data_IF_526212706060
#
_entry.id   IF_526212706060
#
_cell.length_a   1.000
_cell.length_b   1.000
_cell.length_c   1.000
_cell.angle_alpha   90.00
_cell.angle_beta   90.00
_cell.angle_gamma   90.00
#
_symmetry.space_group_name_H-M   'P 1'
#
loop_
_entity.id
_entity.type
_entity.pdbx_description
1 polymer ?
#
# COMPACT_ATOMS: atom_id res chain seq x y z
N UNK A 1 -13.33 -2.14 -35.97
CA UNK A 1 -11.93 -1.91 -35.98
C UNK A 1 -11.02 -2.30 -34.81
N UNK A 2 -10.64 -3.08 -34.53
CA UNK A 2 -10.02 -3.25 -33.07
C UNK A 2 -8.92 -2.31 -33.08
N UNK A 3 -8.58 -1.53 -32.10
CA UNK A 3 -7.64 -0.39 -32.69
C UNK A 3 -6.40 -1.28 -32.15
N UNK A 4 -5.41 -1.43 -33.54
CA UNK A 4 -4.23 -2.15 -33.49
C UNK A 4 -3.16 -1.65 -32.24
N UNK A 5 -3.51 -0.44 -31.72
CA UNK A 5 -2.32 0.18 -30.61
C UNK A 5 -3.41 -0.28 -29.56
N UNK A 6 -4.53 -0.72 -28.88
CA UNK A 6 -4.86 -1.41 -27.86
C UNK A 6 -4.58 -2.67 -27.82
N UNK A 7 -4.37 -3.38 -29.07
CA UNK A 7 -3.96 -4.89 -28.64
C UNK A 7 -2.67 -4.85 -28.52
N UNK A 8 -1.19 -3.77 -29.07
CA UNK A 8 0.10 -3.95 -29.16
C UNK A 8 0.27 -3.33 -27.54
N UNK A 9 -0.67 -2.38 -27.09
CA UNK A 9 -0.17 -2.04 -25.62
C UNK A 9 -0.49 -3.31 -24.97
N UNK A 10 -1.76 -4.05 -24.93
CA UNK A 10 -1.65 -4.87 -23.94
C UNK A 10 -1.38 -6.14 -24.16
N UNK A 11 -0.45 -6.36 -25.23
CA UNK A 11 0.32 -7.50 -25.41
C UNK A 11 1.79 -7.31 -24.53
N UNK A 12 2.35 -5.68 -25.06
CA UNK A 12 3.48 -5.62 -23.89
C UNK A 12 3.88 -4.94 -22.60
N UNK A 13 2.28 -4.63 -22.13
CA UNK A 13 2.30 -4.19 -20.51
C UNK A 13 2.21 -5.78 -19.95
N UNK A 14 1.85 -6.87 -20.59
CA UNK A 14 2.14 -8.15 -20.04
C UNK A 14 3.38 -9.00 -19.68
N UNK A 15 3.95 -8.18 -20.57
CA UNK A 15 5.74 -8.68 -20.96
C UNK A 15 6.52 -7.94 -19.95
N UNK A 16 5.95 -6.47 -19.38
CA UNK A 16 6.49 -5.84 -18.85
C UNK A 16 6.44 -5.92 -17.58
N UNK A 17 7.95 -5.93 -16.97
CA UNK A 17 7.96 -6.02 -15.43
C UNK A 17 9.08 -4.66 -14.63
N UNK A 18 8.16 -4.84 -13.45
CA UNK A 18 8.26 -3.59 -12.99
C UNK A 18 8.52 -4.21 -11.36
N UNK A 19 10.22 -3.56 -11.39
CA UNK A 19 10.44 -3.13 -9.55
C UNK A 19 9.49 -1.64 -8.84
N UNK A 20 9.42 -2.02 -8.20
CA UNK A 20 8.58 -0.66 -7.43
C UNK A 20 9.15 -1.19 -5.73
N UNK A 21 9.66 0.31 -5.86
CA UNK A 21 10.69 0.36 -4.17
C UNK A 21 10.22 1.73 -3.16
N UNK A 22 9.87 1.71 -2.36
CA UNK A 22 9.56 2.72 -1.32
C UNK A 22 8.84 2.40 -0.25
N UNK A 23 7.77 3.09 0.28
CA UNK A 23 7.50 3.80 1.46
C UNK A 23 6.08 2.84 1.30
N UNK A 24 5.60 1.71 1.72
CA UNK A 24 4.55 0.70 1.84
C UNK A 24 3.62 1.59 2.92
N UNK A 25 2.60 1.88 2.53
CA UNK A 25 1.75 1.81 3.85
C UNK A 25 0.78 0.78 3.91
N UNK A 26 -0.58 0.93 4.89
CA UNK A 26 -1.74 0.93 4.84
C UNK A 26 -2.67 1.83 5.16
N UNK A 27 -3.69 2.33 3.58
CA UNK A 27 -4.71 3.42 3.94
C UNK A 27 -6.21 2.63 4.24
N UNK A 28 -6.82 3.21 5.58
CA UNK A 28 -7.75 2.63 5.83
C UNK A 28 -8.41 4.05 5.75
N UNK A 29 -9.74 3.70 5.40
CA UNK A 29 -11.33 4.43 5.11
C UNK A 29 -12.54 4.12 5.78
N UNK A 30 -12.74 5.09 7.25
CA UNK A 30 -13.49 4.73 7.90
C UNK A 30 -14.88 5.96 7.53
N UNK A 31 -16.01 5.30 6.98
CA UNK A 31 -17.14 5.85 6.10
C UNK A 31 -18.36 5.74 7.51
N UNK A 32 -18.98 7.12 7.63
CA UNK A 32 -20.18 7.10 8.33
C UNK A 32 -20.63 8.61 8.30
N UNK A 33 -21.70 8.84 9.59
CA UNK A 33 -22.26 10.25 9.39
C UNK A 33 -22.08 10.60 10.60
N UNK A 34 -22.18 11.94 10.91
CA UNK A 34 -22.20 12.81 11.73
C UNK A 34 -23.37 13.66 12.10
N UNK A 35 -24.19 13.17 13.04
CA UNK A 35 -25.41 13.81 13.23
C UNK A 35 -25.59 14.54 14.77
N UNK A 36 -24.86 14.76 15.61
CA UNK A 36 -24.91 14.98 16.78
C UNK A 36 -23.17 15.17 17.78
N UNK A 37 -23.37 16.46 18.29
CA UNK A 37 -22.00 16.62 18.99
C UNK A 37 -22.52 15.84 20.14
N UNK A 38 -21.14 15.15 20.67
CA UNK A 38 -20.32 14.77 22.09
C UNK A 38 -21.13 14.97 22.91
N UNK A 39 -21.65 14.66 24.47
CA UNK A 39 -21.92 15.54 25.90
C UNK A 39 -21.19 15.35 26.03
N UNK A 40 -19.91 14.71 25.96
CA UNK A 40 -18.53 14.77 27.10
C UNK A 40 -17.49 15.96 26.66
N UNK A 41 -17.62 16.26 25.23
CA UNK A 41 -16.69 17.47 24.98
C UNK A 41 -17.34 18.36 23.83
N UNK A 42 -16.97 19.19 23.14
CA UNK A 42 -17.58 19.81 22.01
C UNK A 42 -16.86 19.68 20.37
N UNK A 43 -16.92 18.15 20.42
CA UNK A 43 -16.39 17.45 19.22
C UNK A 43 -17.75 16.58 18.87
N UNK A 44 -18.03 16.64 17.19
CA UNK A 44 -18.77 15.42 16.41
C UNK A 44 -18.53 14.47 16.92
N UNK A 45 -19.65 13.31 17.11
CA UNK A 45 -19.74 12.07 16.96
C UNK A 45 -19.77 11.45 15.76
N UNK A 46 -18.48 10.95 15.71
CA UNK A 46 -18.92 9.88 14.04
C UNK A 46 -18.79 8.48 14.55
N UNK A 47 -20.88 8.13 13.57
CA UNK A 47 -20.97 6.75 13.90
C UNK A 47 -20.86 6.09 12.22
N UNK A 48 -19.55 5.57 12.99
CA UNK A 48 -19.11 4.65 11.44
C UNK A 48 -20.04 3.18 11.04
N UNK A 49 -20.25 3.43 9.50
CA UNK A 49 -21.13 2.56 8.68
C UNK A 49 -20.31 1.14 8.28
N UNK A 50 -18.96 1.91 7.47
CA UNK A 50 -18.12 0.99 6.91
C UNK A 50 -16.60 1.02 7.66
N UNK A 51 -16.01 -0.16 6.81
CA UNK A 51 -14.00 0.57 6.77
C UNK A 51 -13.78 -0.47 5.67
N UNK A 52 -13.31 0.18 4.92
CA UNK A 52 -12.23 -0.22 3.97
C UNK A 52 -10.44 -0.06 4.61
N UNK A 53 -9.60 -1.24 3.72
CA UNK A 53 -8.63 -0.73 3.77
C UNK A 53 -8.04 -1.29 2.21
N UNK A 54 -6.90 -0.41 1.89
CA UNK A 54 -6.03 -0.49 1.09
C UNK A 54 -4.54 -0.43 0.90
N UNK A 55 -3.63 -1.34 -0.03
CA UNK A 55 -2.57 -0.60 -0.47
C UNK A 55 -2.32 0.70 -0.81
N UNK A 56 -1.75 1.36 0.29
CA UNK A 56 -1.21 2.58 0.06
C UNK A 56 -0.15 3.08 -0.42
N UNK A 57 0.64 4.29 -0.21
CA UNK A 57 2.30 4.61 -1.41
C UNK A 57 2.36 3.73 -2.48
N UNK A 58 4.10 3.31 -2.00
CA UNK A 58 4.63 2.49 -2.92
C UNK A 58 3.59 1.29 -3.23
N UNK A 59 3.14 0.95 -1.85
CA UNK A 59 1.91 -0.57 -2.33
C UNK A 59 0.64 -0.34 -3.32
N UNK A 60 0.20 0.87 -3.18
CA UNK A 60 -0.70 1.13 -4.23
C UNK A 60 -0.40 1.48 -5.36
N UNK A 61 0.74 1.68 -5.40
CA UNK A 61 1.70 2.01 -7.24
C UNK A 61 1.81 0.56 -7.75
N UNK A 62 2.27 -0.24 -6.99
CA UNK A 62 2.35 -2.08 -7.15
C UNK A 62 1.01 -2.33 -7.56
N UNK A 63 0.07 -1.95 -6.94
CA UNK A 63 -1.11 -2.67 -7.07
C UNK A 63 -1.83 -1.95 -8.44
N UNK A 64 -1.74 -0.66 -8.75
CA UNK A 64 -2.08 -0.26 -10.04
C UNK A 64 -1.82 -0.69 -11.40
N UNK A 65 -0.07 -0.95 -10.84
CA UNK A 65 0.49 -1.51 -12.02
C UNK A 65 -0.17 -2.97 -12.72
N UNK A 66 -0.12 -3.82 -11.11
CA UNK A 66 -0.69 -4.96 -11.22
C UNK A 66 -1.96 -5.32 -11.94
N UNK A 67 -2.76 -4.17 -11.59
CA UNK A 67 -4.00 -4.55 -12.25
C UNK A 67 -4.42 -3.90 -13.42
N UNK A 68 -3.26 -3.00 -14.00
CA UNK A 68 -2.91 -3.01 -15.82
C UNK A 68 -2.26 -4.60 -16.49
N UNK A 69 -1.95 -5.14 -15.91
CA UNK A 69 -1.60 -6.57 -16.52
C UNK A 69 0.22 -6.85 -15.89
N UNK A 70 0.96 -5.72 -15.46
CA UNK A 70 1.98 -5.29 -15.05
C UNK A 70 2.92 -6.61 -14.54
N UNK A 71 3.58 -7.15 -14.81
CA UNK A 71 4.62 -8.17 -13.53
C UNK A 71 5.11 -7.41 -12.71
N UNK A 72 4.68 -7.05 -11.29
CA UNK A 72 5.11 -6.54 -10.82
C UNK A 72 5.86 -6.94 -8.98
N UNK A 73 6.96 -6.45 -8.84
CA UNK A 73 8.01 -6.75 -7.55
C UNK A 73 7.79 -5.56 -7.04
N UNK A 74 7.48 -5.56 -5.70
CA UNK A 74 7.33 -5.31 -4.35
C UNK A 74 8.38 -5.11 -3.31
N UNK A 75 9.14 -4.24 -3.16
CA UNK A 75 10.09 -3.37 -2.10
C UNK A 75 10.18 -2.55 -1.37
N UNK A 76 10.19 -2.72 0.07
CA UNK A 76 9.93 -1.91 0.88
C UNK A 76 9.93 -2.53 2.14
N UNK A 77 9.34 -1.71 3.45
CA UNK A 77 9.68 -1.84 5.03
C UNK A 77 8.25 -1.95 5.91
N UNK A 78 8.17 -3.02 6.16
CA UNK A 78 6.79 -3.18 7.06
C UNK A 78 6.76 -3.80 8.50
N UNK A 79 6.15 -3.20 9.60
CA UNK A 79 5.70 -3.99 10.91
C UNK A 79 5.87 -5.31 10.71
N UNK A 80 6.14 -5.89 12.23
CA UNK A 80 5.36 -6.93 12.60
C UNK A 80 4.23 -7.22 13.52
N UNK A 81 3.34 -5.96 13.01
CA UNK A 81 2.31 -5.89 13.81
C UNK A 81 1.02 -6.23 12.68
N UNK A 82 -0.50 -5.81 13.26
CA UNK A 82 -1.91 -6.18 12.72
C UNK A 82 -1.86 -5.71 10.69
N UNK A 83 -1.57 -4.36 11.21
CA UNK A 83 -1.63 -3.67 10.12
C UNK A 83 -0.55 -4.11 8.75
N UNK A 84 0.90 -4.39 9.31
CA UNK A 84 1.63 -4.98 8.68
C UNK A 84 1.02 -6.51 8.12
N UNK A 85 0.33 -7.21 8.50
CA UNK A 85 -0.25 -8.52 8.33
C UNK A 85 -1.30 -8.45 7.37
N UNK A 86 -2.08 -7.19 7.64
CA UNK A 86 -3.33 -7.22 6.44
C UNK A 86 -2.83 -6.72 5.19
N UNK A 87 -1.81 -5.72 5.41
CA UNK A 87 -1.22 -4.93 4.01
C UNK A 87 -0.39 -6.44 3.23
N UNK A 88 0.30 -7.41 3.79
CA UNK A 88 0.49 -8.66 3.48
C UNK A 88 -0.96 -9.48 2.53
N UNK A 89 -1.64 -9.91 3.33
CA UNK A 89 -2.96 -10.00 2.75
C UNK A 89 -3.40 -9.30 1.26
N UNK A 90 -3.59 -7.83 1.19
CA UNK A 90 -4.11 -7.02 0.36
C UNK A 90 -3.10 -7.29 -0.65
N UNK A 91 -1.89 -7.30 -0.73
CA UNK A 91 -0.72 -7.70 -1.68
C UNK A 91 -0.80 -9.48 -2.21
N UNK A 92 -0.91 -10.00 -1.67
CA UNK A 92 -1.28 -11.25 -2.45
C UNK A 92 -2.74 -11.66 -2.93
N UNK A 93 -3.64 -10.64 -2.56
CA UNK A 93 -4.74 -10.30 -3.14
C UNK A 93 -4.61 -9.70 -4.29
N UNK A 94 -3.46 -8.79 -4.90
CA UNK A 94 -3.16 -7.86 -6.04
C UNK A 94 -2.67 -8.63 -6.63
N UNK A 95 -1.83 -10.05 -6.73
CA UNK A 95 -1.27 -11.01 -7.30
C UNK A 95 0.52 -9.96 -7.40
N UNK A 96 0.49 -9.41 -6.74
CA UNK A 96 1.96 -8.63 -6.48
C UNK A 96 3.26 -9.94 -5.95
N UNK A 97 4.23 -9.69 -6.29
CA UNK A 97 5.16 -10.35 -5.82
C UNK A 97 6.03 -9.29 -4.83
N UNK A 98 5.58 -9.56 -3.29
CA UNK A 98 6.21 -8.56 -2.36
C UNK A 98 7.44 -9.34 -1.96
N UNK A 99 8.27 -9.88 -2.37
CA UNK A 99 9.67 -10.77 -1.79
C UNK A 99 10.54 -9.77 -1.17
N UNK A 100 10.87 -8.56 -2.16
CA UNK A 100 11.56 -7.53 -1.45
C UNK A 100 10.43 -6.84 -0.26
N UNK A 101 9.93 -7.08 0.34
CA UNK A 101 9.43 -6.53 1.20
C UNK A 101 10.18 -6.78 2.85
N UNK A 102 10.17 -6.28 3.88
CA UNK A 102 10.90 -6.65 4.66
C UNK A 102 10.63 -6.40 5.83
N UNK A 103 10.47 -6.91 6.48
CA UNK A 103 9.58 -7.32 8.34
C UNK A 103 10.49 -6.77 9.02
N UNK A 104 10.03 -6.07 9.60
CA UNK A 104 10.97 -5.21 10.97
C UNK A 104 10.46 -5.00 12.42
N UNK A 105 11.20 -5.49 13.08
CA UNK A 105 10.36 -6.01 14.18
C UNK A 105 10.64 -4.91 15.21
N UNK A 106 11.34 -3.51 15.06
CA UNK A 106 11.44 -2.26 16.33
C UNK A 106 10.25 -1.24 15.17
N UNK A 107 9.46 -1.71 14.08
CA UNK A 107 9.24 -1.02 13.34
C UNK A 107 7.45 -1.09 13.55
N UNK A 108 7.15 0.10 13.55
CA UNK A 108 5.27 0.01 12.89
C UNK A 108 5.12 0.01 12.12
N UNK A 109 4.05 -0.27 11.19
CA UNK A 109 3.99 -0.19 9.84
C UNK A 109 3.21 0.96 9.93
N UNK A 110 3.22 1.80 9.02
CA UNK A 110 2.97 2.98 8.38
C UNK A 110 1.48 2.58 7.92
N UNK A 111 0.57 3.53 8.51
CA UNK A 111 -1.17 3.88 8.50
C UNK A 111 -1.69 4.83 8.28
N UNK A 112 -2.46 4.98 7.51
CA UNK A 112 -3.38 6.24 7.67
C UNK A 112 -4.78 6.08 7.60
N UNK A 113 -5.79 6.36 8.27
CA UNK A 113 -6.32 6.59 9.00
C UNK A 113 -7.69 7.76 8.49
N UNK A 114 -8.11 7.76 7.38
CA UNK A 114 -8.99 8.61 6.85
C UNK A 114 -10.46 8.69 7.17
N UNK A 115 -11.05 9.78 8.04
CA UNK A 115 -12.49 9.49 8.75
C UNK A 115 -13.37 10.59 8.04
N UNK A 116 -14.19 9.62 7.41
CA UNK A 116 -15.25 10.15 6.17
C UNK A 116 -16.51 10.40 6.71
N UNK A 117 -17.21 11.59 7.22
CA UNK A 117 -18.39 12.03 7.29
C UNK A 117 -19.36 12.77 6.02
N UNK A 118 -20.64 12.48 5.49
CA UNK A 118 -21.16 13.28 4.79
C UNK A 118 -20.36 13.49 3.18
N UNK A 119 -19.63 12.21 2.77
CA UNK A 119 -18.90 12.43 1.23
C UNK A 119 -17.67 13.16 2.01
N UNK A 120 -17.19 14.06 2.92
CA UNK A 120 -16.01 14.79 2.98
C UNK A 120 -14.94 13.87 4.03
N UNK A 121 -13.58 14.16 4.14
CA UNK A 121 -12.48 13.65 4.76
C UNK A 121 -13.18 14.85 5.84
N UNK A 122 -12.96 14.06 7.20
CA UNK A 122 -13.47 15.01 8.60
C UNK A 122 -12.11 15.08 9.14
N UNK A 123 -11.18 13.92 9.15
CA UNK A 123 -9.73 13.76 9.88
C UNK A 123 -9.41 13.33 9.30
N UNK A 124 -7.56 13.13 9.49
CA UNK A 124 -6.51 11.60 8.95
C UNK A 124 -6.03 11.43 10.24
N UNK A 125 -5.88 10.36 10.74
CA UNK A 125 -4.72 10.13 11.81
C UNK A 125 -3.31 9.28 11.19
N UNK A 126 -2.71 9.83 10.87
CA UNK A 126 -1.27 9.23 10.64
C UNK A 126 -0.89 8.30 11.81
N UNK A 127 -0.31 7.10 11.50
CA UNK A 127 0.93 6.13 12.18
C UNK A 127 1.78 6.24 11.65
N UNK A 128 2.94 7.09 11.66
CA UNK A 128 4.58 6.91 11.44
C UNK A 128 5.36 6.77 12.27
N UNK A 129 6.39 6.53 11.76
CA UNK A 129 8.20 6.56 12.44
C UNK A 129 8.61 7.10 11.19
N UNK A 130 9.83 8.11 11.84
CA UNK A 130 10.84 8.84 11.02
C UNK A 130 12.02 7.83 11.10
N UNK A 131 12.01 6.88 10.95
CA UNK A 131 12.73 5.29 11.19
C UNK A 131 13.51 5.69 9.56
N UNK A 132 14.68 5.76 9.17
CA UNK A 132 15.76 5.53 8.47
C UNK A 132 15.92 4.20 8.60
N UNK A 133 15.84 3.24 6.96
CA UNK A 133 16.34 2.31 7.05
C UNK A 133 18.16 2.29 7.53
N UNK A 134 18.36 1.06 7.66
CA UNK A 134 19.56 0.93 8.32
C UNK A 134 20.29 0.18 7.07
N UNK A 135 21.72 0.41 7.74
CA UNK A 135 22.12 0.05 6.67
C UNK A 135 22.50 -1.56 6.23
N UNK A 136 21.69 -2.52 7.25
CA UNK A 136 21.91 -4.02 7.14
C UNK A 136 20.41 -3.76 6.06
N UNK A 137 19.36 -3.35 5.90
CA UNK A 137 17.79 -3.37 5.47
C UNK A 137 18.54 -2.58 4.12
N UNK A 138 19.24 -1.56 3.86
CA UNK A 138 19.74 -1.21 2.42
C UNK A 138 20.73 -2.14 1.79
N UNK A 139 21.20 -2.85 2.86
CA UNK A 139 22.23 -4.03 1.82
C UNK A 139 21.00 -5.45 1.56
N UNK A 140 20.11 -5.83 1.92
CA UNK A 140 19.23 -6.89 1.77
C UNK A 140 18.52 -6.46 0.59
N UNK A 141 17.84 -4.78 0.82
CA UNK A 141 17.26 -4.32 -0.44
C UNK A 141 18.02 -4.57 -1.73
N UNK A 142 19.27 -3.76 -1.68
CA UNK A 142 20.51 -3.95 -3.38
C UNK A 142 20.02 -5.36 -3.53
N UNK A 143 20.36 -6.81 -2.35
CA UNK A 143 21.11 -7.79 -2.81
C UNK A 143 19.86 -8.35 -2.88
N UNK A 144 18.41 -8.15 -3.05
CA UNK A 144 17.28 -8.31 -3.79
C UNK A 144 17.36 -8.01 -5.12
N UNK A 145 17.35 -6.52 -5.53
CA UNK A 145 17.08 -6.12 -6.48
C UNK A 145 18.45 -6.75 -7.60
N UNK A 146 19.50 -7.01 -7.16
CA UNK A 146 20.56 -7.92 -7.82
C UNK A 146 20.23 -8.94 -8.57
N UNK A 147 19.73 -9.67 -7.56
CA UNK A 147 19.08 -10.72 -8.08
C UNK A 147 17.12 -10.97 -9.00
N UNK A 148 16.62 -10.00 -8.75
CA UNK A 148 15.55 -9.85 -9.51
C UNK A 148 16.17 -9.49 -11.22
N UNK A 149 17.36 -8.13 -11.08
CA UNK A 149 18.04 -8.17 -12.69
C UNK A 149 18.67 -9.38 -13.03
N UNK A 150 18.90 -10.11 -12.44
CA UNK A 150 19.56 -11.65 -13.17
C UNK A 150 18.51 -12.28 -13.53
N UNK A 151 17.51 -12.14 -13.04
CA UNK A 151 16.23 -13.07 -13.22
C UNK A 151 15.28 -12.71 -14.70
N UNK A 152 15.83 -11.57 -14.91
CA UNK A 152 15.18 -10.62 -15.80
C UNK A 152 16.02 -10.49 -17.51
N UNK A 153 17.01 -10.92 -16.99
CA UNK A 153 17.83 -11.12 -18.53
C UNK A 153 18.12 -12.39 -19.00
#
# INVERSE_FOLDING_TARGET
MKNIGESFLQSQIKETCIAVIGDIMLDRYITGSVNRISPEAPVPVHLVKSQRMVPGGAANTAANLSSLGCQVFLAGMRGKDDDGQKLEELLNESGIDYSGVMTISDYHTTSKVRILGAGQQMLRLDYEENKIADDSVIKTLLSWLEKLLELSL
#
